data_IF_967160887141
#
_entry.id   IF_967160887141
#
_cell.length_a   1.000
_cell.length_b   1.000
_cell.length_c   1.000
_cell.angle_alpha   90.00
_cell.angle_beta   90.00
_cell.angle_gamma   90.00
#
_symmetry.space_group_name_H-M   'P 1'
#
loop_
_entity.id
_entity.type
_entity.pdbx_description
1 polymer ?
#
# COMPACT_ATOMS: atom_id res chain seq x y z
N UNK A 1 11.31 -19.51 -5.82
CA UNK A 1 11.03 -20.98 -6.28
C UNK A 1 11.61 -21.60 -4.74
N UNK A 2 10.91 -22.39 -4.24
CA UNK A 2 10.58 -22.78 -2.76
C UNK A 2 9.73 -21.53 -1.92
N UNK A 3 8.98 -20.96 -2.60
CA UNK A 3 8.13 -20.27 -2.01
C UNK A 3 6.82 -21.61 -1.27
N UNK A 4 6.52 -20.89 -0.33
CA UNK A 4 5.70 -21.71 0.56
C UNK A 4 4.63 -20.78 1.37
N UNK A 5 3.15 -21.74 1.27
CA UNK A 5 2.39 -20.45 1.69
C UNK A 5 1.12 -21.76 2.57
N UNK A 6 0.71 -21.28 3.27
CA UNK A 6 -0.38 -22.13 4.01
C UNK A 6 -1.83 -21.95 3.34
N UNK A 7 -2.80 -22.71 2.61
CA UNK A 7 -4.19 -22.47 2.45
C UNK A 7 -5.03 -21.89 3.63
N UNK A 8 -5.73 -21.26 3.27
CA UNK A 8 -6.64 -20.34 4.08
C UNK A 8 -7.56 -21.51 4.35
N UNK A 9 -7.95 -21.49 5.92
CA UNK A 9 -9.26 -22.45 5.89
C UNK A 9 -10.24 -22.17 5.46
N UNK A 10 -11.16 -23.53 4.77
CA UNK A 10 -12.62 -22.78 4.49
C UNK A 10 -12.07 -22.68 2.97
N UNK A 11 -10.54 -22.37 2.42
CA UNK A 11 -10.49 -21.80 0.85
C UNK A 11 -11.02 -23.48 0.06
N UNK A 12 -11.48 -23.24 -1.22
CA UNK A 12 -11.35 -23.57 -2.19
C UNK A 12 -10.69 -23.36 -3.33
N UNK A 13 -9.39 -23.63 -3.69
CA UNK A 13 -8.31 -22.92 -4.36
C UNK A 13 -7.90 -24.01 -5.42
N UNK A 14 -7.93 -23.90 -6.92
CA UNK A 14 -7.17 -24.52 -7.60
C UNK A 14 -5.67 -24.67 -8.12
N UNK A 15 -4.38 -25.68 -7.75
CA UNK A 15 -3.30 -25.26 -7.65
C UNK A 15 -2.88 -25.09 -8.90
N UNK A 16 -1.82 -24.15 -9.28
CA UNK A 16 -1.11 -24.21 -10.86
C UNK A 16 -0.11 -25.79 -10.59
N UNK A 17 0.20 -25.96 -11.85
CA UNK A 17 0.40 -27.35 -12.50
C UNK A 17 2.00 -27.08 -11.86
N UNK A 18 3.02 -25.92 -11.22
CA UNK A 18 4.08 -25.90 -10.38
C UNK A 18 4.35 -25.71 -9.25
N UNK A 19 2.95 -26.25 -8.38
CA UNK A 19 2.75 -26.11 -6.99
C UNK A 19 2.84 -27.48 -6.71
N UNK A 20 3.11 -27.74 -5.57
CA UNK A 20 2.92 -29.03 -4.26
C UNK A 20 1.71 -28.40 -3.48
N UNK A 21 1.14 -29.35 -3.16
CA UNK A 21 0.23 -30.08 -1.93
C UNK A 21 1.01 -30.78 -1.00
N UNK A 22 1.41 -30.29 0.24
CA UNK A 22 2.25 -30.67 1.37
C UNK A 22 1.02 -31.00 1.95
N UNK A 23 0.55 -32.02 3.04
CA UNK A 23 -0.53 -31.85 4.15
C UNK A 23 0.14 -32.75 5.07
N UNK A 24 0.11 -31.86 6.02
CA UNK A 24 0.99 -32.29 7.49
C UNK A 24 0.66 -33.97 7.67
N UNK A 25 1.44 -34.61 8.15
CA UNK A 25 1.35 -36.20 8.88
C UNK A 25 0.15 -35.94 10.53
N UNK A 26 -0.60 -37.00 10.79
CA UNK A 26 -0.76 -36.85 12.73
C UNK A 26 0.23 -36.18 13.31
N UNK A 27 0.07 -35.51 14.32
CA UNK A 27 1.36 -35.30 15.25
C UNK A 27 2.20 -34.20 14.74
N UNK A 28 2.17 -33.26 13.31
CA UNK A 28 2.70 -32.70 12.90
C UNK A 28 1.96 -30.95 12.69
N UNK A 29 2.55 -30.22 13.83
CA UNK A 29 1.30 -28.73 13.26
C UNK A 29 1.90 -28.59 12.38
N UNK A 30 0.56 -27.79 11.39
CA UNK A 30 0.80 -27.38 10.14
C UNK A 30 1.57 -25.82 10.19
N UNK A 31 1.69 -25.10 11.18
CA UNK A 31 2.03 -23.72 11.24
C UNK A 31 3.30 -24.00 11.29
N UNK A 32 3.57 -24.68 11.97
CA UNK A 32 5.25 -25.55 12.12
C UNK A 32 5.76 -25.99 11.37
N UNK A 33 5.55 -26.54 10.34
CA UNK A 33 5.36 -27.35 9.00
C UNK A 33 5.80 -26.31 8.05
N UNK A 34 5.18 -25.40 7.82
CA UNK A 34 5.52 -23.82 7.07
C UNK A 34 6.69 -23.24 7.62
N UNK A 35 6.78 -22.94 8.76
CA UNK A 35 7.97 -22.20 9.27
C UNK A 35 9.07 -23.21 9.42
N UNK A 36 9.23 -24.26 9.73
CA UNK A 36 10.21 -24.94 9.26
C UNK A 36 10.62 -25.41 7.45
N UNK A 37 9.50 -24.86 6.29
CA UNK A 37 9.93 -25.05 5.38
C UNK A 37 10.46 -23.81 4.65
N UNK A 38 9.85 -22.67 5.59
CA UNK A 38 10.33 -21.41 4.97
C UNK A 38 11.81 -21.35 6.09
N UNK A 39 12.23 -21.81 6.25
CA UNK A 39 14.10 -21.82 7.35
C UNK A 39 14.91 -21.76 6.20
N UNK A 40 15.77 -21.14 6.49
CA UNK A 40 17.11 -20.82 5.70
C UNK A 40 17.82 -22.50 5.36
N UNK A 41 17.32 -23.47 6.84
CA UNK A 41 17.88 -24.82 6.69
C UNK A 41 17.43 -25.39 5.45
N UNK A 42 16.47 -25.88 5.04
CA UNK A 42 15.02 -26.57 4.08
C UNK A 42 15.24 -25.88 2.89
N UNK A 43 15.00 -24.47 2.65
CA UNK A 43 15.34 -23.76 1.65
C UNK A 43 16.50 -23.56 0.92
N UNK A 44 17.90 -23.79 1.96
CA UNK A 44 19.23 -24.21 1.31
C UNK A 44 19.03 -25.40 0.92
N UNK A 45 18.14 -26.39 1.28
CA UNK A 45 17.99 -28.01 0.52
C UNK A 45 17.60 -27.97 -0.78
N UNK A 46 16.48 -27.10 -0.55
CA UNK A 46 15.40 -26.95 -1.77
C UNK A 46 16.44 -26.16 -2.98
N UNK A 47 17.46 -25.23 -2.57
CA UNK A 47 18.13 -24.42 -3.74
C UNK A 47 19.35 -25.56 -3.99
N UNK A 48 19.99 -26.04 -3.10
CA UNK A 48 21.32 -27.37 -3.58
C UNK A 48 20.61 -28.25 -4.29
N UNK A 49 19.39 -28.29 -4.25
CA UNK A 49 18.89 -29.25 -5.63
C UNK A 49 17.75 -29.15 -6.74
N UNK A 50 18.38 -27.69 -7.23
CA UNK A 50 18.30 -27.49 -8.11
C UNK A 50 18.81 -28.02 -9.27
N UNK A 51 18.31 -28.67 -10.34
CA UNK A 51 19.13 -28.92 -11.45
C UNK A 51 20.25 -28.03 -12.13
N UNK A 52 21.75 -28.27 -11.47
CA UNK A 52 22.39 -27.27 -12.49
C UNK A 52 22.44 -27.59 -14.32
N UNK A 53 22.34 -26.02 -14.82
CA UNK A 53 21.80 -26.11 -15.85
C UNK A 53 20.43 -25.98 -16.89
N UNK A 54 19.42 -25.78 -16.22
CA UNK A 54 17.66 -25.93 -16.88
C UNK A 54 17.83 -24.29 -17.15
N UNK A 55 17.01 -23.73 -18.10
CA UNK A 55 16.56 -22.56 -18.04
C UNK A 55 15.40 -22.37 -17.10
N UNK A 56 14.39 -23.49 -17.15
CA UNK A 56 13.63 -23.61 -15.86
C UNK A 56 13.64 -24.29 -14.66
N UNK A 57 14.17 -23.85 -13.20
CA UNK A 57 13.77 -24.24 -12.20
C UNK A 57 12.81 -24.92 -11.99
N UNK A 58 13.16 -26.24 -11.24
CA UNK A 58 12.25 -27.14 -11.06
C UNK A 58 12.46 -28.31 -10.68
N UNK A 59 11.72 -28.43 -8.72
CA UNK A 59 11.63 -30.18 -7.60
C UNK A 59 11.02 -30.54 -7.83
N UNK A 60 11.80 -32.37 -8.19
CA UNK A 60 11.31 -33.55 -8.47
C UNK A 60 10.39 -33.74 -6.90
N UNK A 61 9.45 -34.33 -7.40
CA UNK A 61 8.31 -35.09 -6.26
C UNK A 61 9.61 -36.22 -5.16
N UNK A 62 10.49 -36.99 -5.94
CA UNK A 62 11.14 -37.72 -5.50
C UNK A 62 12.59 -37.08 -4.63
N UNK A 63 13.14 -35.77 -4.70
CA UNK A 63 13.99 -34.95 -3.96
C UNK A 63 12.86 -34.41 -3.06
N UNK A 64 11.99 -33.73 -3.08
CA UNK A 64 11.01 -32.94 -2.12
C UNK A 64 10.70 -33.77 -1.01
N UNK A 65 10.70 -35.32 -1.46
CA UNK A 65 9.85 -36.14 0.15
C UNK A 65 11.76 -36.47 0.34
N UNK A 66 12.77 -36.00 0.41
CA UNK A 66 14.17 -36.49 1.24
C UNK A 66 14.61 -35.21 1.84
N UNK A 67 13.47 -33.79 1.51
CA UNK A 67 14.03 -33.28 2.35
C UNK A 67 13.98 -33.05 3.58
N UNK A 68 15.09 -33.06 4.69
CA UNK A 68 14.86 -32.87 6.08
C UNK A 68 14.12 -31.71 6.69
N UNK A 69 13.48 -31.90 7.51
CA UNK A 69 12.75 -31.07 8.29
C UNK A 69 13.00 -30.99 9.82
N UNK A 70 13.23 -30.02 10.23
CA UNK A 70 13.99 -29.95 11.93
C UNK A 70 12.55 -30.23 12.87
N UNK A 71 12.84 -31.73 13.38
CA UNK A 71 11.64 -31.76 14.42
C UNK A 71 12.12 -31.78 15.41
N UNK A 72 11.61 -30.95 16.53
CA UNK A 72 11.50 -30.90 18.03
C UNK A 72 10.83 -31.10 19.03
N UNK A 73 9.96 -31.62 18.64
CA UNK A 73 8.82 -32.57 19.41
C UNK A 73 7.96 -31.72 20.16
N UNK A 74 7.54 -31.81 21.28
CA UNK A 74 6.83 -30.75 22.75
C UNK A 74 7.05 -29.38 22.14
N UNK A 75 8.08 -29.25 21.64
CA UNK A 75 8.61 -27.42 21.71
C UNK A 75 7.54 -27.20 20.00
N UNK A 76 7.56 -27.88 19.45
CA UNK A 76 6.81 -26.87 18.02
C UNK A 76 5.89 -26.70 18.23
N UNK A 77 5.30 -26.62 18.93
CA UNK A 77 3.04 -25.95 18.82
C UNK A 77 4.14 -24.65 19.31
N UNK A 78 5.15 -24.15 21.03
CA UNK A 78 5.27 -23.19 21.26
C UNK A 78 5.98 -22.32 19.96
N UNK A 79 6.92 -22.95 19.44
CA UNK A 79 7.87 -22.01 18.43
C UNK A 79 6.64 -22.00 17.37
N UNK A 80 5.58 -22.70 16.57
CA UNK A 80 4.83 -22.12 15.88
C UNK A 80 3.90 -21.02 16.15
N UNK A 81 3.08 -21.37 17.52
CA UNK A 81 2.03 -20.27 18.12
C UNK A 81 3.12 -19.07 18.06
N UNK A 82 4.43 -19.00 18.79
CA UNK A 82 5.39 -17.80 18.82
C UNK A 82 5.42 -16.90 17.13
N UNK A 83 5.74 -17.56 16.64
CA UNK A 83 6.27 -17.52 15.04
C UNK A 83 4.73 -16.98 14.21
N UNK A 84 3.63 -17.44 14.40
CA UNK A 84 2.50 -17.34 14.04
C UNK A 84 2.06 -16.08 14.60
N UNK A 85 2.16 -15.87 15.57
CA UNK A 85 1.64 -14.39 16.19
C UNK A 85 2.11 -13.16 15.72
N UNK A 86 3.39 -13.43 15.48
CA UNK A 86 4.20 -12.29 14.36
C UNK A 86 3.63 -12.19 13.22
N UNK A 87 3.22 -13.27 12.67
CA UNK A 87 2.55 -13.01 11.28
C UNK A 87 0.99 -12.38 11.57
N UNK A 88 0.19 -12.45 12.58
CA UNK A 88 -0.89 -12.35 13.07
C UNK A 88 -1.08 -11.06 13.23
N UNK A 89 0.13 -10.49 13.68
CA UNK A 89 0.37 -9.08 14.02
C UNK A 89 0.50 -8.37 12.76
N UNK A 90 1.34 -8.36 12.14
CA UNK A 90 1.22 -8.16 10.77
C UNK A 90 0.26 -7.90 9.88
N UNK A 91 -0.76 -8.83 9.64
CA UNK A 91 -1.70 -8.83 9.42
C UNK A 91 -2.99 -7.92 9.61
N UNK A 92 -2.76 -8.08 10.95
CA UNK A 92 -4.05 -6.51 11.70
C UNK A 92 -3.08 -5.50 11.13
N UNK A 93 -1.85 -5.29 10.96
CA UNK A 93 -1.06 -4.32 10.49
C UNK A 93 -1.81 -3.84 9.17
N UNK A 94 -1.51 -4.58 8.18
CA UNK A 94 -1.87 -4.90 6.67
C UNK A 94 -3.56 -4.41 6.78
N UNK A 95 -4.62 -4.79 7.41
CA UNK A 95 -6.01 -4.22 7.54
C UNK A 95 -6.48 -3.01 8.06
N UNK A 96 -5.43 -2.60 9.41
CA UNK A 96 -5.72 -1.42 9.63
C UNK A 96 -5.16 0.09 8.48
N UNK A 97 -3.81 -0.70 7.61
CA UNK A 97 -3.41 0.39 6.85
C UNK A 97 -4.49 0.01 5.68
N UNK A 98 -4.96 -0.70 5.22
CA UNK A 98 -5.67 -0.90 4.33
C UNK A 98 -6.71 0.38 3.93
N UNK A 99 -7.73 -0.57 5.80
CA UNK A 99 -8.62 1.01 6.18
C UNK A 99 -8.50 2.47 6.17
N UNK A 100 -7.58 2.47 6.77
CA UNK A 100 -6.85 4.14 6.85
C UNK A 100 -7.12 4.94 5.30
N UNK A 101 -6.45 4.06 3.99
CA UNK A 101 -6.18 4.06 2.95
C UNK A 101 -7.68 4.81 2.30
N UNK A 102 -8.51 3.14 2.55
CA UNK A 102 -10.06 3.51 2.31
C UNK A 102 -10.78 4.50 2.84
N UNK A 103 -10.13 4.96 4.22
CA UNK A 103 -10.81 6.13 4.72
C UNK A 103 -10.92 7.32 3.88
N UNK A 104 -9.24 8.14 3.27
CA UNK A 104 -8.84 8.57 2.97
C UNK A 104 -9.36 9.25 1.50
N UNK A 105 -9.07 7.89 0.70
CA UNK A 105 -10.30 7.70 -0.36
C UNK A 105 -11.72 8.35 -0.44
N UNK A 106 -11.79 7.50 0.52
CA UNK A 106 -13.65 8.00 1.04
C UNK A 106 -13.79 9.39 1.33
N UNK A 107 -13.03 10.23 1.85
CA UNK A 107 -12.92 11.59 1.87
C UNK A 107 -12.91 12.21 1.06
N UNK A 108 -11.69 11.97 -0.20
CA UNK A 108 -11.24 12.48 -1.14
C UNK A 108 -12.08 12.46 -2.56
N UNK A 109 -12.96 11.09 -2.55
CA UNK A 109 -14.03 10.97 -3.26
C UNK A 109 -15.16 11.82 -2.78
N UNK A 110 -15.57 12.03 -1.75
CA UNK A 110 -16.66 12.89 -1.06
C UNK A 110 -16.76 13.96 -1.21
N UNK A 111 -15.37 14.78 -1.38
CA UNK A 111 -15.40 16.12 -1.31
C UNK A 111 -15.09 16.51 -3.13
N UNK A 112 -14.41 15.64 -3.52
CA UNK A 112 -13.89 15.92 -4.73
C UNK A 112 -13.80 15.64 -6.37
N UNK A 113 -14.96 14.64 -6.32
CA UNK A 113 -15.36 13.76 -7.36
C UNK A 113 -17.04 13.73 -7.12
N UNK A 114 -18.02 13.33 -5.74
CA UNK A 114 -18.97 13.41 -5.56
C UNK A 114 -19.73 14.78 -5.40
N UNK A 115 -18.43 15.78 -4.79
CA UNK A 115 -19.15 16.95 -4.29
C UNK A 115 -19.57 16.88 -2.92
N UNK A 116 -20.04 15.80 -2.08
CA UNK A 116 -21.12 15.75 -1.41
C UNK A 116 -21.64 16.79 -0.41
N UNK A 117 -20.73 17.83 0.21
CA UNK A 117 -20.85 18.78 1.24
C UNK A 117 -21.39 19.88 0.39
N UNK A 118 -21.13 19.94 -0.66
CA UNK A 118 -21.41 21.01 -1.48
C UNK A 118 -23.39 20.64 -2.24
N UNK A 119 -23.56 19.46 -2.68
CA UNK A 119 -24.66 18.88 -3.07
C UNK A 119 -25.94 18.98 -1.27
N UNK A 120 -25.15 18.65 -0.10
CA UNK A 120 -25.71 19.18 0.91
C UNK A 120 -26.13 20.15 1.16
N UNK A 121 -25.69 21.26 1.22
CA UNK A 121 -25.83 22.71 1.43
C UNK A 121 -26.85 22.94 0.04
N UNK A 122 -26.88 22.53 -1.04
CA UNK A 122 -28.31 22.98 -2.31
C UNK A 122 -29.32 22.09 -1.71
N UNK A 123 -29.35 21.07 -0.88
CA UNK A 123 -30.50 20.49 -1.04
C UNK A 123 -31.10 21.12 0.56
N UNK A 124 -30.43 21.36 1.84
CA UNK A 124 -30.67 22.19 2.67
C UNK A 124 -31.13 23.28 2.81
N UNK A 125 -30.89 24.44 1.77
CA UNK A 125 -30.93 25.36 1.03
C UNK A 125 -32.44 25.38 0.19
N UNK A 126 -33.00 23.89 -0.39
CA UNK A 126 -34.22 23.83 -1.34
C UNK A 126 -35.29 23.69 0.01
N UNK A 127 -34.96 23.04 0.89
CA UNK A 127 -35.64 22.59 2.13
C UNK A 127 -36.17 23.70 2.86
N UNK A 128 -35.18 24.90 3.23
CA UNK A 128 -35.42 25.45 4.38
C UNK A 128 -34.45 25.17 5.67
N UNK A 129 -33.31 24.13 5.21
CA UNK A 129 -32.50 24.07 6.46
C UNK A 129 -31.27 24.28 6.86
N UNK A 130 -30.55 24.63 7.53
CA UNK A 130 -29.60 25.44 7.85
C UNK A 130 -28.23 24.25 6.47
N UNK A 131 -27.90 25.00 6.13
CA UNK A 131 -26.89 24.79 5.03
C UNK A 131 -25.30 24.16 5.56
N UNK A 132 -25.26 25.30 6.92
CA UNK A 132 -23.54 24.91 7.23
C UNK A 132 -23.75 23.72 7.79
N UNK A 133 -24.79 23.13 8.26
CA UNK A 133 -25.25 22.02 8.94
C UNK A 133 -25.13 20.66 8.23
N UNK A 134 -25.58 20.65 7.09
CA UNK A 134 -25.62 20.00 6.26
C UNK A 134 -24.35 19.51 5.58
N UNK A 135 -23.26 20.73 5.56
CA UNK A 135 -22.20 20.59 5.00
C UNK A 135 -21.37 19.68 5.95
N UNK A 136 -21.35 20.00 7.59
CA UNK A 136 -21.40 19.21 8.43
C UNK A 136 -21.33 18.16 8.55
N UNK A 137 -22.74 17.65 8.74
CA UNK A 137 -23.30 16.10 8.69
C UNK A 137 -22.68 15.60 7.53
N UNK A 138 -22.24 16.50 6.19
CA UNK A 138 -21.64 15.61 5.03
C UNK A 138 -20.23 15.06 4.94
N UNK A 139 -19.41 16.11 5.85
CA UNK A 139 -18.20 15.95 5.45
C UNK A 139 -17.88 14.70 6.97
N UNK A 140 -18.42 14.70 8.16
CA UNK A 140 -17.91 13.96 9.35
C UNK A 140 -18.61 12.83 9.40
N UNK A 141 -19.78 12.62 8.43
CA UNK A 141 -21.20 11.37 8.60
C UNK A 141 -21.64 11.43 9.95
N UNK A 142 -21.69 12.52 10.43
CA UNK A 142 -22.25 12.84 12.08
C UNK A 142 -23.70 13.31 11.96
N UNK A 143 -24.75 12.63 12.16
CA UNK A 143 -26.06 13.35 12.07
C UNK A 143 -26.26 14.64 12.92
N UNK A 144 -27.39 15.25 12.57
CA UNK A 144 -27.08 16.75 13.57
C UNK A 144 -27.24 16.18 15.27
N UNK A 145 -27.64 15.60 16.13
CA UNK A 145 -27.85 15.34 16.95
C UNK A 145 -26.68 14.59 17.54
N UNK A 146 -25.76 14.66 16.71
CA UNK A 146 -24.26 14.20 17.56
C UNK A 146 -23.50 15.20 17.41
N UNK A 147 -23.41 16.40 16.21
CA UNK A 147 -23.18 17.55 16.43
C UNK A 147 -23.05 18.46 17.44
N UNK A 148 -24.49 18.63 18.16
CA UNK A 148 -24.55 18.88 18.99
C UNK A 148 -24.09 18.72 20.26
N UNK A 149 -23.10 17.41 20.03
CA UNK A 149 -22.34 16.70 21.65
C UNK A 149 -21.21 17.03 21.11
N UNK A 150 -20.36 18.06 20.21
CA UNK A 150 -19.18 17.68 19.74
C UNK A 150 -18.24 18.65 20.96
N UNK A 151 -17.44 18.26 21.23
CA UNK A 151 -16.32 19.40 21.75
C UNK A 151 -16.01 20.90 21.24
N UNK A 152 -16.27 21.90 21.60
CA UNK A 152 -16.91 23.09 21.27
C UNK A 152 -15.09 23.36 20.36
N UNK A 153 -14.03 23.02 20.17
CA UNK A 153 -13.03 23.16 19.39
C UNK A 153 -12.94 22.27 18.01
N UNK A 154 -13.92 21.09 18.19
CA UNK A 154 -14.06 19.99 16.95
C UNK A 154 -15.23 20.38 15.86
N UNK A 155 -16.32 21.21 16.49
CA UNK A 155 -17.04 22.15 16.35
C UNK A 155 -17.06 22.47 15.74
N UNK A 156 -15.86 23.98 16.02
CA UNK A 156 -15.49 25.07 15.45
C UNK A 156 -14.62 24.49 14.60
N UNK A 157 -13.80 23.67 14.04
CA UNK A 157 -12.90 23.58 13.28
C UNK A 157 -14.08 22.64 12.17
N UNK A 158 -14.72 21.78 12.38
CA UNK A 158 -16.09 20.93 11.19
C UNK A 158 -16.82 22.47 10.82
N UNK A 159 -17.32 23.31 11.11
CA UNK A 159 -17.91 23.83 10.96
C UNK A 159 -16.86 25.27 9.73
N UNK A 160 -16.08 25.60 10.36
CA UNK A 160 -14.83 26.45 9.51
C UNK A 160 -14.61 25.37 8.10
N UNK A 161 -14.40 24.44 7.97
CA UNK A 161 -14.02 23.11 6.97
C UNK A 161 -15.60 23.44 6.03
N UNK A 162 -16.60 23.51 6.69
CA UNK A 162 -18.14 23.57 6.38
C UNK A 162 -18.53 24.64 5.21
N UNK A 163 -17.50 25.63 6.39
CA UNK A 163 -17.71 27.16 5.26
C UNK A 163 -17.34 27.33 4.06
N UNK A 164 -15.85 26.40 4.03
CA UNK A 164 -15.16 26.50 2.43
C UNK A 164 -15.71 25.72 1.53
N UNK A 165 -16.21 25.36 1.83
CA UNK A 165 -17.40 24.32 0.69
C UNK A 165 -18.56 25.34 -0.06
N UNK A 166 -18.90 25.86 -1.33
CA UNK A 166 -19.85 26.55 -1.95
C UNK A 166 -21.52 26.03 -1.86
N UNK A 167 -22.55 26.62 -2.08
CA UNK A 167 -23.51 26.00 -1.74
C UNK A 167 -24.35 26.29 -3.16
N UNK A 168 -23.82 25.81 -4.43
CA UNK A 168 -24.01 26.20 -5.82
C UNK A 168 -23.02 25.24 -6.72
N UNK A 169 -23.66 25.01 -7.74
CA UNK A 169 -22.83 24.22 -8.65
C UNK A 169 -23.11 25.11 -9.98
N UNK A 170 -21.80 25.16 -11.04
CA UNK A 170 -21.52 25.74 -12.30
C UNK A 170 -21.24 24.48 -13.23
N UNK A 171 -21.65 25.11 -14.37
CA UNK A 171 -21.47 24.46 -15.36
C UNK A 171 -19.94 24.05 -16.11
N UNK A 172 -19.56 23.15 -16.34
CA UNK A 172 -17.85 23.23 -16.89
C UNK A 172 -17.92 21.96 -18.29
N UNK A 173 -16.59 22.51 -19.02
CA UNK A 173 -16.20 21.84 -20.26
C UNK A 173 -17.27 19.93 -19.85
N UNK A 174 -16.37 19.50 -18.42
CA UNK A 174 -16.24 18.35 -17.81
C UNK A 174 -17.24 17.96 -16.92
N UNK A 175 -18.21 18.68 -17.33
CA UNK A 175 -19.52 18.68 -16.37
C UNK A 175 -19.58 19.74 -15.27
N UNK A 176 -20.85 19.11 -14.49
CA UNK A 176 -21.16 20.09 -13.19
C UNK A 176 -19.94 20.36 -12.29
N UNK A 177 -19.50 21.29 -11.69
CA UNK A 177 -18.45 21.28 -10.73
C UNK A 177 -19.00 22.44 -9.45
N UNK A 178 -18.41 22.59 -8.59
CA UNK A 178 -18.74 23.93 -7.27
C UNK A 178 -18.36 24.96 -7.45
N UNK A 179 -19.17 25.63 -7.99
CA UNK A 179 -18.70 27.18 -8.33
C UNK A 179 -17.43 27.77 -7.64
N UNK A 180 -17.02 28.63 -8.36
CA UNK A 180 -15.39 29.07 -8.42
C UNK A 180 -14.05 27.78 -8.39
N UNK A 181 -14.94 26.21 -8.62
CA UNK A 181 -13.40 25.53 -8.91
C UNK A 181 -13.68 25.23 -10.63
N UNK A 182 -12.43 25.36 -10.27
CA UNK A 182 -11.77 25.33 -11.84
C UNK A 182 -11.12 23.82 -12.51
N UNK A 183 -11.04 23.38 -13.81
CA UNK A 183 -10.19 22.18 -14.19
C UNK A 183 -8.66 22.98 -14.84
N UNK A 184 -8.12 22.43 -14.14
CA UNK A 184 -6.63 22.46 -15.13
C UNK A 184 -5.98 20.80 -15.05
N UNK A 185 -4.82 21.57 -15.77
CA UNK A 185 -4.01 20.36 -15.74
C UNK A 185 -3.34 19.55 -15.13
N UNK A 186 -2.84 18.41 -14.76
CA UNK A 186 -2.35 17.51 -13.28
C UNK A 186 -1.08 18.26 -13.25
N UNK A 187 -0.66 18.56 -14.41
CA UNK A 187 1.21 19.61 -14.12
C UNK A 187 0.92 20.59 -13.45
N UNK A 188 -0.47 21.12 -13.47
CA UNK A 188 -0.39 22.50 -12.56
C UNK A 188 -0.30 22.14 -11.09
N UNK A 189 -0.69 21.10 -10.40
CA UNK A 189 -0.71 20.48 -9.28
C UNK A 189 0.79 19.40 -8.73
N UNK A 190 1.13 19.02 -10.08
CA UNK A 190 2.27 17.88 -10.06
C UNK A 190 3.43 18.13 -10.93
N UNK A 191 4.49 17.86 -10.62
CA UNK A 191 5.76 17.91 -10.64
C UNK A 191 6.66 16.65 -10.99
N UNK A 192 7.15 16.37 -12.03
CA UNK A 192 8.23 14.93 -12.12
C UNK A 192 9.69 15.15 -11.52
N UNK A 193 9.68 14.18 -10.27
CA UNK A 193 11.00 14.26 -9.91
C UNK A 193 12.44 14.09 -11.11
N UNK A 194 13.08 14.61 -11.48
CA UNK A 194 14.40 14.36 -12.18
C UNK A 194 15.44 13.88 -11.74
N UNK A 195 16.53 12.76 -12.42
CA UNK A 195 17.39 12.05 -12.03
C UNK A 195 17.65 11.06 -12.63
N UNK A 196 18.72 10.05 -12.99
CA UNK A 196 18.91 8.68 -13.38
C UNK A 196 20.24 8.77 -12.39
N UNK A 197 20.24 7.41 -11.81
CA UNK A 197 21.24 6.87 -10.88
C UNK A 197 21.40 5.54 -11.55
N UNK A 198 23.04 5.62 -11.98
CA UNK A 198 23.16 4.09 -12.21
C UNK A 198 24.09 3.31 -10.69
N UNK A 199 23.18 2.30 -10.32
CA UNK A 199 23.64 1.88 -8.82
C UNK A 199 24.84 1.27 -9.01
N UNK A 200 25.73 0.83 -10.33
CA UNK A 200 26.82 0.11 -10.82
C UNK A 200 27.82 0.89 -10.50
N UNK A 201 27.34 1.95 -10.44
CA UNK A 201 28.63 3.15 -10.09
C UNK A 201 28.80 3.38 -8.73
N UNK A 202 28.15 2.51 -8.04
CA UNK A 202 28.56 2.36 -6.68
C UNK A 202 28.08 1.54 -5.88
N UNK A 203 28.80 -0.05 -6.07
CA UNK A 203 28.16 -1.10 -6.05
C UNK A 203 28.09 -1.82 -4.84
N UNK A 204 29.15 -1.18 -3.55
CA UNK A 204 28.70 -1.86 -2.45
C UNK A 204 27.83 -0.62 -1.61
N UNK A 205 27.22 0.35 -2.21
CA UNK A 205 25.88 0.86 -1.78
C UNK A 205 25.02 0.48 -1.48
N UNK A 206 24.02 0.52 -0.54
CA UNK A 206 22.95 0.20 -0.22
C UNK A 206 21.97 1.05 -0.72
N UNK A 207 21.44 0.45 -1.25
CA UNK A 207 20.29 1.15 -1.98
C UNK A 207 18.54 0.89 -1.68
N UNK A 208 17.51 1.50 -1.31
CA UNK A 208 16.02 1.23 -1.06
C UNK A 208 15.37 1.59 -2.03
N UNK A 209 14.94 0.14 -2.86
CA UNK A 209 15.13 0.16 -3.83
C UNK A 209 13.26 -0.40 -4.15
N UNK A 210 12.01 0.36 -4.80
CA UNK A 210 11.23 0.51 -5.00
C UNK A 210 10.68 -0.26 -6.65
N UNK A 211 10.53 -1.40 -6.62
CA UNK A 211 10.53 -1.73 -7.57
C UNK A 211 8.94 -2.28 -8.14
N UNK A 212 8.93 -2.49 -9.58
CA UNK A 212 7.14 -3.49 -9.62
C UNK A 212 6.98 -4.22 -8.80
N UNK A 213 7.76 -5.19 -8.72
CA UNK A 213 8.20 -6.59 -8.50
C UNK A 213 7.78 -6.26 -7.07
N UNK A 214 8.71 -5.30 -6.14
CA UNK A 214 8.70 -5.16 -4.80
C UNK A 214 7.26 -4.18 -4.27
N UNK A 215 6.34 -3.53 -5.49
CA UNK A 215 5.10 -2.93 -5.16
C UNK A 215 4.01 -4.33 -5.10
N UNK A 216 4.01 -4.97 -6.26
CA UNK A 216 3.47 -6.58 -6.39
C UNK A 216 3.47 -7.23 -4.74
N UNK A 217 4.65 -7.68 -4.48
CA UNK A 217 5.07 -8.33 -2.80
C UNK A 217 4.70 -7.87 -1.97
N UNK A 218 3.42 -6.49 -2.09
CA UNK A 218 3.38 -6.41 -0.85
C UNK A 218 3.68 -4.91 -0.34
N UNK A 219 4.00 -3.92 -1.56
CA UNK A 219 4.65 -2.46 -1.23
C UNK A 219 5.61 -2.44 -0.23
N UNK A 220 6.07 -3.31 -0.06
CA UNK A 220 7.73 -3.06 0.77
C UNK A 220 8.79 -2.76 -0.49
N UNK A 221 9.40 -1.86 -0.14
CA UNK A 221 11.36 -1.84 -1.14
C UNK A 221 11.75 -2.43 -0.05
N UNK A 222 12.81 -3.14 -1.82
CA UNK A 222 13.79 -3.85 -1.28
C UNK A 222 15.25 -3.13 -0.82
N UNK A 223 16.27 -4.04 0.12
CA UNK A 223 16.85 -3.30 0.55
C UNK A 223 18.36 -4.33 -0.38
N UNK A 224 19.00 -3.99 -1.48
CA UNK A 224 20.00 -4.29 -2.28
C UNK A 224 21.03 -3.36 -2.62
N UNK A 225 22.00 -4.04 -2.17
CA UNK A 225 23.84 -3.56 -3.05
C UNK A 225 23.88 -3.21 -4.57
N UNK A 226 24.03 -2.07 -4.71
CA UNK A 226 24.21 -1.27 -6.45
C UNK A 226 24.56 -2.44 -7.03
N UNK A 227 25.35 -3.44 -6.86
CA UNK A 227 25.91 -4.20 -7.60
C UNK A 227 24.74 -5.29 -7.99
N UNK A 228 24.01 -5.39 -7.13
CA UNK A 228 22.18 -6.53 -7.44
C UNK A 228 21.57 -5.55 -8.67
N UNK A 229 21.48 -4.31 -8.70
CA UNK A 229 20.63 -3.42 -9.39
C UNK A 229 21.36 -3.25 -10.87
N UNK A 230 20.81 -4.38 -11.77
CA UNK A 230 21.33 -4.03 -13.19
C UNK A 230 21.22 -3.42 -14.15
N UNK A 231 20.31 -1.87 -13.32
CA UNK A 231 19.70 -1.18 -14.39
C UNK A 231 19.67 0.30 -13.51
N UNK A 232 19.70 1.34 -14.78
CA UNK A 232 19.56 3.06 -14.08
C UNK A 232 18.07 2.71 -13.47
N UNK A 233 18.12 3.43 -12.60
CA UNK A 233 16.58 3.80 -11.59
C UNK A 233 16.31 5.57 -11.83
N UNK A 234 15.48 5.80 -11.22
CA UNK A 234 15.06 7.24 -10.79
C UNK A 234 15.31 7.33 -9.29
N UNK A 235 15.75 8.50 -9.26
CA UNK A 235 16.02 9.10 -8.02
C UNK A 235 14.81 9.99 -7.07
N UNK A 236 14.11 9.89 -6.19
CA UNK A 236 13.05 10.62 -6.46
C UNK A 236 12.71 11.33 -4.68
N UNK A 237 12.49 11.90 -4.17
CA UNK A 237 12.52 12.43 -3.03
C UNK A 237 11.86 12.29 -1.57
N UNK A 238 11.08 12.40 -0.33
CA UNK A 238 10.72 12.23 0.28
C UNK A 238 9.39 13.58 0.04
N UNK A 239 7.88 11.73 0.10
CA UNK A 239 6.64 12.78 -0.19
C UNK A 239 6.31 12.80 -1.72
N UNK A 240 7.18 12.22 -2.72
CA UNK A 240 7.00 11.84 -3.87
C UNK A 240 5.90 10.50 -3.94
N UNK A 241 5.09 10.85 -4.87
CA UNK A 241 3.86 9.32 -4.83
C UNK A 241 4.72 8.87 -6.43
N UNK A 242 4.81 7.61 -6.28
CA UNK A 242 5.28 6.66 -7.36
C UNK A 242 3.96 6.13 -8.60
N UNK A 243 4.17 6.92 -9.34
CA UNK A 243 2.57 6.14 -10.45
C UNK A 243 3.43 4.82 -11.52
N UNK A 244 3.26 3.93 -11.79
CA UNK A 244 3.73 3.11 -12.42
C UNK A 244 3.09 3.55 -14.21
N UNK A 245 3.68 3.75 -15.14
CA UNK A 245 3.83 4.36 -16.43
C UNK A 245 3.18 2.75 -17.24
N UNK A 246 3.54 1.67 -16.79
CA UNK A 246 3.78 0.35 -17.33
C UNK A 246 2.51 -0.02 -17.09
N UNK A 247 1.63 -0.70 -18.18
CA UNK A 247 0.29 -1.12 -18.19
C UNK A 247 -0.79 -0.99 -17.27
N UNK A 248 -0.31 0.92 -17.56
CA UNK A 248 -1.77 1.43 -16.96
C UNK A 248 -3.41 0.77 -16.16
N UNK A 249 -4.05 -0.45 -16.73
CA UNK A 249 -5.05 -0.80 -17.02
C UNK A 249 -4.64 -2.09 -15.12
N UNK A 250 -3.64 -2.49 -14.72
CA UNK A 250 -2.97 -2.79 -13.60
C UNK A 250 -2.62 -1.30 -12.61
N UNK A 251 -3.79 -0.74 -11.90
CA UNK A 251 -2.89 0.57 -11.59
C UNK A 251 -2.25 0.24 -10.07
N UNK A 252 -0.82 0.76 -10.29
CA UNK A 252 0.36 1.00 -9.28
C UNK A 252 0.60 2.06 -9.07
N UNK A 253 -0.08 2.62 -7.38
CA UNK A 253 0.31 3.99 -7.07
C UNK A 253 1.08 3.89 -5.62
N UNK A 254 2.25 4.22 -5.08
CA UNK A 254 2.90 3.98 -4.60
C UNK A 254 3.41 5.15 -3.67
N UNK A 255 3.13 5.53 -2.70
CA UNK A 255 3.03 6.74 -1.59
C UNK A 255 4.06 6.70 -0.42
N UNK A 256 5.38 6.15 -0.64
CA UNK A 256 6.59 6.27 0.30
C UNK A 256 6.49 7.28 1.07
N UNK A 257 6.19 7.99 2.53
CA UNK A 257 5.89 8.66 3.35
C UNK A 257 7.28 8.73 3.98
N UNK A 258 8.19 8.54 4.02
CA UNK A 258 9.52 7.98 4.60
C UNK A 258 10.38 7.15 3.67
N UNK A 259 11.43 7.77 3.01
CA UNK A 259 12.65 7.36 2.20
C UNK A 259 14.15 7.79 2.71
N UNK A 260 14.72 6.64 2.68
CA UNK A 260 16.35 6.85 2.65
C UNK A 260 16.78 8.00 1.73
N UNK A 261 18.21 8.76 2.13
CA UNK A 261 18.58 9.40 1.02
C UNK A 261 18.82 8.61 -0.21
N UNK A 262 19.38 7.13 -0.38
CA UNK A 262 19.58 6.79 -1.65
C UNK A 262 18.31 5.47 -1.90
N UNK A 263 16.89 6.30 -1.42
CA UNK A 263 15.92 5.82 -2.09
C UNK A 263 16.18 5.77 -3.73
N UNK A 264 15.35 4.72 -4.39
CA UNK A 264 15.55 4.55 -6.19
C UNK A 264 14.31 3.83 -6.59
N UNK A 265 13.95 4.29 -7.76
CA UNK A 265 12.52 3.55 -8.13
C UNK A 265 12.82 2.96 -9.26
N UNK A 266 11.88 1.93 -9.96
CA UNK A 266 12.02 1.90 -11.49
C UNK A 266 11.95 2.48 -11.78
N UNK A 267 12.41 3.14 -13.21
CA UNK A 267 12.21 3.92 -14.43
C UNK A 267 10.71 3.52 -15.23
N UNK A 268 10.38 2.68 -14.44
CA UNK A 268 8.84 2.34 -15.00
C UNK A 268 7.74 3.39 -13.58
N UNK A 269 8.28 4.01 -12.88
CA UNK A 269 7.66 4.45 -12.37
C UNK A 269 7.64 6.17 -12.37
N UNK A 270 6.52 6.65 -12.45
CA UNK A 270 6.76 8.44 -12.50
C UNK A 270 6.27 8.93 -11.14
N UNK A 271 7.96 9.39 -10.37
CA UNK A 271 7.84 10.02 -8.99
C UNK A 271 7.51 11.47 -9.46
N UNK A 272 5.87 11.73 -8.35
CA UNK A 272 5.28 12.62 -8.76
C UNK A 272 5.69 13.31 -7.50
N UNK A 273 5.89 14.81 -7.89
CA UNK A 273 6.14 16.04 -6.22
C UNK A 273 4.62 16.80 -6.47
N UNK A 274 3.91 17.27 -5.33
CA UNK A 274 3.31 17.71 -5.30
C UNK A 274 3.35 19.31 -5.16
N UNK A 275 3.03 20.12 -5.95
CA UNK A 275 3.10 21.45 -5.94
C UNK A 275 2.12 22.11 -4.91
N UNK A 276 2.61 22.97 -4.14
CA UNK A 276 1.82 23.80 -3.05
C UNK A 276 0.78 24.61 -4.09
N UNK A 277 -0.36 24.73 -3.52
CA UNK A 277 -1.26 24.07 -2.62
C UNK A 277 -1.37 22.27 -2.36
N UNK A 278 -1.12 21.79 -3.66
CA UNK A 278 -2.05 20.49 -3.29
C UNK A 278 -0.65 19.62 -2.79
N UNK A 279 -1.04 18.73 -1.72
CA UNK A 279 0.08 17.65 -0.65
C UNK A 279 -0.05 16.02 -1.60
N UNK A 280 1.30 15.73 -0.75
CA UNK A 280 0.78 14.47 -1.39
C UNK A 280 -0.02 13.38 -1.24
N UNK A 281 -0.30 13.74 -0.07
CA UNK A 281 -1.85 12.98 -0.14
C UNK A 281 -3.00 12.90 -0.44
N UNK A 282 -3.03 14.37 -1.25
CA UNK A 282 -3.94 14.78 -2.16
C UNK A 282 -3.74 13.99 -3.77
N UNK A 283 -2.46 14.14 -3.90
CA UNK A 283 -1.92 13.84 -5.21
C UNK A 283 -2.12 12.40 -4.96
N UNK A 284 -2.04 11.27 -4.08
CA UNK A 284 -2.09 9.70 -3.66
C UNK A 284 -3.55 9.45 -4.13
N UNK A 285 -4.48 10.52 -3.23
CA UNK A 285 -5.77 9.92 -3.43
C UNK A 285 -6.59 10.34 -5.52
N UNK A 286 -5.99 11.74 -5.39
CA UNK A 286 -6.24 11.39 -7.30
C UNK A 286 -5.62 10.62 -8.04
N UNK A 287 -4.19 10.04 -8.12
CA UNK A 287 -3.87 9.34 -8.72
C UNK A 287 -4.57 7.92 -8.57
N UNK A 288 -5.05 7.89 -7.36
CA UNK A 288 -5.67 6.55 -7.55
C UNK A 288 -7.40 6.23 -7.42
N UNK A 289 -7.46 7.36 -7.49
CA UNK A 289 -9.33 7.41 -8.00
C UNK A 289 -9.65 6.90 -9.45
N UNK A 290 -10.85 6.43 -9.28
CA UNK A 290 -11.33 6.33 -10.55
C UNK A 290 -11.30 6.75 -11.83
N UNK A 291 -11.78 8.01 -11.64
CA UNK A 291 -11.78 8.90 -12.22
C UNK A 291 -10.81 9.59 -13.13
N UNK A 292 -9.41 9.32 -12.23
CA UNK A 292 -8.15 10.01 -12.63
C UNK A 292 -7.68 8.93 -13.67
N UNK A 293 -7.70 7.33 -13.13
CA UNK A 293 -7.70 6.04 -13.76
C UNK A 293 -7.82 5.64 -14.96
N UNK A 294 -9.07 6.35 -15.32
CA UNK A 294 -9.88 6.32 -16.56
C UNK A 294 -9.22 6.79 -17.26
N UNK A 295 -8.77 8.39 -17.40
CA UNK A 295 -7.99 9.55 -17.84
C UNK A 295 -7.00 8.49 -18.31
N UNK A 296 -5.74 8.14 -17.46
CA UNK A 296 -4.56 6.98 -17.57
C UNK A 296 -4.37 5.86 -18.73
N UNK A 297 -5.51 5.61 -18.51
CA UNK A 297 -6.15 4.13 -19.67
C UNK A 297 -6.34 4.23 -20.81
N UNK A 298 -7.05 5.53 -20.62
CA UNK A 298 -7.04 6.21 -21.98
C UNK A 298 -5.90 6.60 -22.96
N UNK A 299 -5.03 6.73 -22.79
CA UNK A 299 -4.08 7.50 -22.64
C UNK A 299 -2.93 6.21 -24.03
N UNK A 300 -3.61 4.71 -23.79
CA UNK A 300 -3.05 3.46 -24.53
C UNK A 300 -3.82 3.35 -25.45
N UNK A 301 -3.43 3.04 -26.34
CA UNK A 301 -4.72 2.90 -27.93
C UNK A 301 -4.00 1.72 -28.61
N UNK A 302 -3.20 0.71 -28.11
CA UNK A 302 -2.52 -0.66 -28.50
C UNK A 302 -3.53 -1.53 -28.47
N UNK A 303 -3.74 -2.61 -29.16
CA UNK A 303 -4.40 -3.80 -28.65
C UNK A 303 -4.03 -4.85 -28.07
N UNK A 304 -2.38 -4.68 -27.69
CA UNK A 304 -2.05 -5.43 -26.63
C UNK A 304 -1.99 -5.00 -25.52
N UNK A 305 -2.43 -5.58 -24.85
CA UNK A 305 -2.73 -5.22 -22.97
C UNK A 305 -1.41 -5.64 -22.13
N UNK A 306 -0.50 -5.86 -22.98
CA UNK A 306 0.58 -5.88 -22.46
C UNK A 306 1.92 -5.03 -22.67
N UNK A 307 2.62 -4.75 -22.11
CA UNK A 307 3.69 -3.71 -22.03
C UNK A 307 3.49 -2.37 -22.70
N UNK A 308 1.98 -1.83 -22.47
CA UNK A 308 1.90 -0.64 -23.00
C UNK A 308 2.37 0.38 -22.01
N UNK A 309 2.87 1.43 -22.17
CA UNK A 309 3.22 2.78 -21.74
C UNK A 309 2.71 4.05 -21.86
N UNK A 310 2.00 4.56 -20.66
CA UNK A 310 2.08 6.03 -20.70
C UNK A 310 2.96 7.16 -21.00
N UNK A 311 3.13 8.09 -21.70
CA UNK A 311 4.31 9.32 -21.36
C UNK A 311 4.37 9.71 -19.94
N UNK A 312 5.29 10.23 -19.79
CA UNK A 312 5.30 11.92 -18.84
C UNK A 312 4.55 13.06 -18.92
N UNK A 313 4.57 13.43 -20.09
CA UNK A 313 4.02 14.71 -20.44
C UNK A 313 2.53 14.38 -21.15
N UNK A 314 1.97 13.27 -21.13
CA UNK A 314 0.73 12.81 -21.05
C UNK A 314 0.16 12.53 -19.94
N UNK A 315 0.38 12.19 -18.91
CA UNK A 315 -0.13 12.25 -18.07
C UNK A 315 -0.30 13.60 -17.03
N UNK A 316 0.62 14.55 -17.49
CA UNK A 316 0.69 16.04 -16.73
C UNK A 316 -0.52 16.98 -17.60
N UNK A 317 -0.76 16.37 -18.92
CA UNK A 317 -1.65 17.08 -19.42
C UNK A 317 -3.58 16.74 -19.05
N UNK A 318 -3.83 15.70 -18.45
CA UNK A 318 -4.75 14.73 -17.66
C UNK A 318 -5.21 16.03 -17.27
N UNK A 319 -7.02 16.19 -17.18
CA UNK A 319 -7.46 16.92 -16.61
C UNK A 319 -7.91 16.87 -14.63
N UNK A 320 -7.99 17.80 -14.41
CA UNK A 320 -7.96 17.51 -12.81
C UNK A 320 -9.23 18.45 -11.92
N UNK A 321 -9.78 18.26 -11.20
CA UNK A 321 -10.43 19.56 -10.28
C UNK A 321 -9.62 20.09 -9.84
N UNK A 322 -8.93 21.53 -9.69
CA UNK A 322 -8.11 21.77 -8.67
C UNK A 322 -9.12 22.98 -7.75
N UNK A 323 -9.43 21.83 -6.19
CA UNK A 323 -10.31 23.05 -5.15
C UNK A 323 -9.37 24.57 -4.63
N UNK A 324 -9.98 25.03 -4.31
CA UNK A 324 -9.50 26.33 -3.44
C UNK A 324 -8.19 25.76 -2.16
N UNK A 325 -7.51 26.28 -2.33
CA UNK A 325 -6.07 26.17 -1.39
C UNK A 325 -6.76 26.32 -0.05
N UNK A 326 -7.95 26.78 0.68
CA UNK A 326 -7.84 26.49 2.07
C UNK A 326 -8.59 24.63 1.94
N UNK A 327 -9.00 24.77 1.17
CA UNK A 327 -10.12 23.63 0.95
C UNK A 327 -8.98 22.19 0.98
N UNK A 328 -7.79 22.22 0.20
CA UNK A 328 -6.59 21.24 0.00
C UNK A 328 -6.08 21.38 1.32
N UNK A 329 -5.82 22.58 1.59
CA UNK A 329 -5.35 22.65 2.93
C UNK A 329 -6.46 21.83 4.33
N UNK A 330 -7.66 22.33 4.51
CA UNK A 330 -8.20 21.19 5.19
C UNK A 330 -8.47 19.90 5.11
N UNK A 331 -8.06 19.44 3.83
CA UNK A 331 -8.41 18.10 2.93
C UNK A 331 -7.60 17.19 3.82
N UNK A 332 -5.86 18.08 3.73
CA UNK A 332 -4.29 17.68 4.10
C UNK A 332 -4.96 17.23 5.98
N UNK A 333 -4.72 18.31 6.21
CA UNK A 333 -4.89 18.49 7.60
C UNK A 333 -5.49 17.18 8.23
N UNK A 334 -6.75 16.49 7.59
CA UNK A 334 -7.74 15.67 8.10
C UNK A 334 -7.17 14.45 7.69
N UNK A 335 -6.74 13.71 6.39
CA UNK A 335 -6.10 12.70 5.84
C UNK A 335 -4.86 12.41 6.26
N UNK A 336 -3.89 13.30 6.43
CA UNK A 336 -2.31 13.20 7.04
C UNK A 336 -2.11 12.00 7.54
N UNK A 337 -3.15 12.29 8.93
CA UNK A 337 -2.94 11.67 10.01
C UNK A 337 -3.03 9.72 10.08
N UNK A 338 -3.76 9.82 8.66
CA UNK A 338 -3.78 8.13 8.26
C UNK A 338 -3.32 7.79 7.44
N UNK A 339 -2.33 8.47 6.55
CA UNK A 339 -1.24 8.19 5.96
C UNK A 339 -0.05 8.11 6.71
N UNK A 340 0.10 9.05 7.85
CA UNK A 340 1.17 8.81 8.84
C UNK A 340 1.13 7.18 9.69
N UNK A 341 -0.15 7.08 9.84
CA UNK A 341 -0.43 5.53 10.32
C UNK A 341 -0.14 4.65 9.84
N UNK A 342 -0.50 4.84 8.49
CA UNK A 342 0.09 3.77 7.54
C UNK A 342 1.26 3.52 7.55
N UNK A 343 2.34 4.65 7.35
CA UNK A 343 3.81 4.40 7.17
C UNK A 343 4.28 3.87 8.62
N UNK A 344 3.63 4.40 9.55
CA UNK A 344 4.14 3.77 11.08
C UNK A 344 3.60 2.47 10.91
N UNK A 345 2.42 1.81 10.58
CA UNK A 345 2.20 0.30 10.49
C UNK A 345 3.15 -0.63 9.26
N UNK A 346 3.77 0.36 8.35
CA UNK A 346 4.45 -0.41 7.55
C UNK A 346 5.72 -0.29 7.96
N UNK A 347 6.56 0.47 8.79
CA UNK A 347 7.52 -0.17 9.48
C UNK A 347 7.48 -0.85 10.33
N UNK A 348 6.74 -0.98 11.24
CA UNK A 348 6.32 -2.27 12.20
C UNK A 348 6.14 -3.56 11.50
N UNK A 349 5.27 -3.50 10.31
CA UNK A 349 4.98 -5.06 9.77
C UNK A 349 6.69 -5.35 8.91
N UNK A 350 7.56 -4.29 9.00
CA UNK A 350 8.91 -4.85 8.47
C UNK A 350 9.52 -5.48 9.54
N UNK A 351 9.71 -4.49 10.82
CA UNK A 351 10.21 -4.74 11.60
C UNK A 351 9.85 -6.40 12.35
N UNK A 352 8.36 -6.36 12.61
CA UNK A 352 8.04 -7.85 12.55
C UNK A 352 8.45 -8.93 11.86
N UNK A 353 8.60 -9.12 10.70
CA UNK A 353 9.05 -9.50 9.54
C UNK A 353 10.80 -9.83 9.78
N UNK A 354 11.42 -8.82 10.22
CA UNK A 354 13.00 -9.02 10.10
C UNK A 354 12.98 -9.82 11.88
N UNK A 355 12.22 -9.79 12.49
CA UNK A 355 12.34 -10.18 13.83
C UNK A 355 11.95 -12.18 13.61
N UNK A 356 10.91 -12.27 13.32
CA UNK A 356 11.05 -13.44 12.78
C UNK A 356 11.34 -14.13 11.55
N UNK A 357 12.18 -13.69 10.99
CA UNK A 357 13.08 -14.11 10.22
C UNK A 357 14.66 -14.62 10.89
N UNK A 358 14.39 -13.54 11.96
CA UNK A 358 15.80 -14.07 13.08
C UNK A 358 15.37 -14.73 13.95
N UNK A 359 14.78 -15.06 14.44
CA UNK A 359 14.03 -15.74 15.66
C UNK A 359 14.30 -17.49 14.92
N UNK A 360 13.23 -17.05 13.41
CA UNK A 360 13.38 -18.61 12.77
C UNK A 360 14.55 -19.76 13.03
N UNK A 361 15.37 -19.40 12.39
CA UNK A 361 16.57 -20.07 13.04
C UNK A 361 16.88 -20.95 13.86
N UNK A 362 17.00 -19.47 14.70
CA UNK A 362 17.34 -19.74 16.42
C UNK A 362 16.59 -20.82 17.14
N UNK A 363 15.18 -20.43 16.75
CA UNK A 363 13.65 -21.73 17.44
C UNK A 363 14.03 -22.98 16.68
N UNK A 364 14.30 -23.00 15.69
CA UNK A 364 14.69 -24.24 15.08
C UNK A 364 16.09 -25.27 15.21
N UNK A 365 16.97 -24.21 15.60
CA UNK A 365 18.08 -25.52 16.11
C UNK A 365 18.03 -25.32 17.89
N UNK A 366 17.51 -24.83 18.29
CA UNK A 366 17.16 -25.27 20.01
C UNK A 366 18.24 -24.08 20.16
N UNK A 367 18.98 -23.11 19.57
CA UNK A 367 19.74 -21.92 20.55
C UNK A 367 18.61 -21.47 21.30
N UNK A 368 17.46 -21.15 21.09
CA UNK A 368 16.57 -20.27 21.65
C UNK A 368 15.65 -20.91 21.84
N UNK A 369 14.47 -21.04 23.27
CA UNK A 369 13.58 -21.72 23.85
C UNK A 369 12.53 -20.80 23.90
N UNK A 370 11.34 -21.21 23.45
CA UNK A 370 9.87 -20.15 23.60
C UNK A 370 9.48 -20.60 25.20
N UNK A 371 9.91 -19.73 26.12
CA UNK A 371 9.34 -19.97 27.50
C UNK A 371 7.44 -19.81 27.27
N UNK A 372 7.15 -20.95 27.59
CA UNK A 372 5.66 -20.59 28.00
C UNK A 372 4.93 -19.38 29.10
N UNK A 373 4.26 -19.02 28.50
CA UNK A 373 3.36 -17.71 29.89
C UNK A 373 2.70 -18.21 29.91
N UNK A 374 2.77 -19.09 30.95
CA UNK A 374 1.25 -19.58 31.60
C UNK A 374 0.70 -18.45 32.05
N UNK A 375 -0.88 -18.20 31.71
CA UNK A 375 -1.68 -17.10 32.29
C UNK A 375 -1.39 -17.20 33.65
N UNK A 376 -0.97 -16.09 33.88
CA UNK A 376 -1.59 -15.75 35.98
C UNK A 376 -3.56 -15.66 35.95
N UNK A 377 -3.64 -17.54 36.37
CA UNK A 377 -4.95 -17.39 36.78
C UNK A 377 -4.90 -16.66 38.17
N UNK A 378 -5.26 -15.25 37.92
CA UNK A 378 -5.32 -14.14 38.98
C UNK A 378 -6.71 -14.74 39.78
N UNK A 379 -6.60 -15.64 41.12
CA UNK A 379 -7.43 -16.48 42.20
C UNK A 379 -8.25 -15.27 42.34
#
# INVERSE_FOLDING_TARGET
>A
MGDVCKVPEGLTCCLGQRQVLLRPKVGVNSDYLLYALQSPFVQDQIRWNEGTGSTVSNIRIPVLEKIEIPRLGSSEESIADALRSLDAKIDVNRRINQTLEAMAQAIFKSWFVDFDPVKAKIAAKAEGRDPLRAAMTAISGKPDAELDTLPPDQFASLAATAALFPDEMEDSELGEIPKGWLWETFGTIAELSKGSVNPLLSPERVFEHYSLPAFDAGKQPVVEEGAQIKSNKTKFARGSVLQSKLNPHIPRVWFPLRVSENAVCSTEFLPWIAKEPASPSFLYCLLTSDLFGVQVRSLVTGTSNSHQRVKPDQVSGLLAVVPPKDLLSAFTKTVDPFFERVESGTSQMRDLAGLRDALLPKLLSGELQVQSIEPEVAA
#
